data_IF_071447285481
#
_entry.id   IF_071447285481
#
_cell.length_a   1.000
_cell.length_b   1.000
_cell.length_c   1.000
_cell.angle_alpha   90.00
_cell.angle_beta   90.00
_cell.angle_gamma   90.00
#
_symmetry.space_group_name_H-M   'P 1'
#
loop_
_entity.id
_entity.type
_entity.pdbx_description
1 polymer ?
#
# COMPACT_ATOMS: atom_id res chain seq x y z
N UNK A 1 -20.01 31.01 71.43
CA UNK A 1 -20.97 29.76 71.62
C UNK A 1 -21.47 29.80 70.04
N UNK A 2 -21.02 28.76 68.97
CA UNK A 2 -20.73 28.12 68.05
C UNK A 2 -20.47 29.13 66.49
N UNK A 3 -19.54 28.62 65.96
CA UNK A 3 -18.98 28.41 64.61
C UNK A 3 -19.94 28.49 63.84
N UNK A 4 -20.06 29.15 62.39
CA UNK A 4 -20.50 28.23 60.96
C UNK A 4 -19.75 28.47 59.97
N UNK A 5 -18.77 27.56 60.13
CA UNK A 5 -17.87 27.51 59.03
C UNK A 5 -18.75 27.17 57.50
N UNK A 6 -19.14 27.63 56.44
CA UNK A 6 -19.82 27.36 54.97
C UNK A 6 -18.07 27.36 53.93
N UNK A 7 -17.73 26.40 54.27
CA UNK A 7 -16.64 25.93 53.12
C UNK A 7 -17.34 25.71 51.78
N UNK A 8 -17.45 26.54 50.56
CA UNK A 8 -17.99 26.09 49.65
C UNK A 8 -16.46 25.34 49.03
N UNK A 9 -16.23 24.63 49.05
CA UNK A 9 -15.00 24.11 48.38
C UNK A 9 -15.30 24.23 46.36
N UNK A 10 -14.73 24.76 46.38
CA UNK A 10 -14.95 24.71 45.00
C UNK A 10 -13.76 23.81 44.40
N UNK A 11 -14.48 22.46 44.47
CA UNK A 11 -14.37 21.24 43.99
C UNK A 11 -14.25 21.57 42.33
N UNK A 12 -12.72 22.18 42.00
CA UNK A 12 -12.22 22.54 40.44
C UNK A 12 -12.20 20.68 40.13
N UNK A 13 -12.97 20.36 39.68
CA UNK A 13 -12.91 18.97 38.49
C UNK A 13 -11.75 19.57 37.97
N UNK A 14 -10.31 19.23 38.30
CA UNK A 14 -9.42 18.64 37.27
C UNK A 14 -10.05 17.53 36.91
N UNK A 15 -10.44 17.65 36.17
CA UNK A 15 -10.99 16.07 35.18
C UNK A 15 -9.49 16.54 34.62
N UNK A 16 -8.53 15.38 34.99
CA UNK A 16 -7.13 14.42 34.60
C UNK A 16 -7.81 14.37 32.88
N UNK A 17 -7.05 15.47 32.30
CA UNK A 17 -6.63 15.18 30.37
C UNK A 17 -5.92 13.49 31.07
N UNK A 18 -6.19 12.61 31.48
CA UNK A 18 -6.15 11.06 30.81
C UNK A 18 -6.12 11.30 29.57
N UNK A 19 -4.81 11.50 29.02
CA UNK A 19 -4.38 11.47 27.49
C UNK A 19 -5.18 10.27 26.95
N UNK A 20 -5.90 9.98 26.46
CA UNK A 20 -6.52 9.13 25.56
C UNK A 20 -5.83 8.21 24.94
N UNK A 21 -4.37 7.83 25.20
CA UNK A 21 -3.89 6.86 24.60
C UNK A 21 -4.63 5.94 23.21
N UNK A 22 -4.85 6.22 21.99
CA UNK A 22 -5.82 5.39 20.95
C UNK A 22 -4.34 4.99 20.31
N UNK A 23 -4.73 3.07 20.18
CA UNK A 23 -4.11 2.75 20.13
C UNK A 23 -4.48 2.71 18.56
N UNK A 24 -3.18 2.77 17.50
CA UNK A 24 -3.41 2.91 16.33
C UNK A 24 -2.91 1.64 15.60
N UNK A 25 -3.37 0.87 15.05
CA UNK A 25 -2.46 -0.07 14.33
C UNK A 25 -2.59 0.18 12.50
N UNK A 26 -1.51 0.00 12.06
CA UNK A 26 -1.07 0.68 10.99
C UNK A 26 -0.79 -0.76 10.13
N UNK A 27 -1.02 -0.52 8.80
CA UNK A 27 -0.68 -1.47 8.11
C UNK A 27 0.26 -1.50 6.76
N UNK A 28 1.01 -2.02 6.72
CA UNK A 28 2.25 -1.34 5.79
C UNK A 28 2.06 -1.76 4.35
N UNK A 29 1.15 -3.06 4.27
CA UNK A 29 0.97 -3.57 2.81
C UNK A 29 0.40 -2.89 2.01
N UNK A 30 1.01 -3.00 0.29
CA UNK A 30 0.55 -1.98 -0.54
C UNK A 30 0.69 -0.63 -0.23
N UNK A 31 1.43 -0.19 1.00
CA UNK A 31 2.27 1.25 0.89
C UNK A 31 2.85 1.80 -0.35
N UNK A 32 2.96 2.81 -0.60
CA UNK A 32 3.26 3.29 -1.84
C UNK A 32 4.84 4.20 -1.67
N UNK A 33 5.63 3.29 -2.14
CA UNK A 33 7.18 4.32 -2.04
C UNK A 33 7.44 5.23 -3.38
N UNK A 34 8.36 5.80 -3.62
CA UNK A 34 9.06 6.18 -5.00
C UNK A 34 9.39 5.32 -6.24
N UNK A 35 9.99 4.10 -5.40
CA UNK A 35 10.35 3.07 -6.20
C UNK A 35 9.37 1.79 -6.37
N UNK A 36 7.91 2.30 -6.09
CA UNK A 36 6.68 1.24 -6.02
C UNK A 36 6.24 1.09 -4.80
N UNK A 37 5.37 -0.38 -5.65
CA UNK A 37 4.60 -0.54 -3.83
C UNK A 37 4.99 -1.43 -3.22
N UNK A 38 5.01 -1.39 -2.07
CA UNK A 38 5.72 -2.90 -0.72
C UNK A 38 4.60 -3.93 -1.31
N UNK A 39 5.18 -5.14 -1.44
CA UNK A 39 4.62 -6.32 -2.25
C UNK A 39 3.62 -7.21 -0.78
N UNK A 40 3.01 -6.63 -0.77
CA UNK A 40 2.16 -7.75 0.48
C UNK A 40 1.11 -8.78 -0.22
N UNK A 41 1.69 -9.25 -1.60
CA UNK A 41 0.56 -10.71 -2.37
C UNK A 41 0.22 -10.13 -3.48
N UNK A 42 0.67 -9.75 -4.09
CA UNK A 42 0.87 -9.21 -5.65
C UNK A 42 2.05 -10.61 -6.52
N UNK A 43 1.65 -11.18 -7.29
CA UNK A 43 2.37 -12.04 -7.97
C UNK A 43 3.55 -11.62 -8.73
N UNK A 44 4.36 -12.06 -9.71
CA UNK A 44 5.67 -12.20 -9.74
C UNK A 44 5.17 -11.25 -11.00
N UNK A 45 6.90 -10.38 -11.94
CA UNK A 45 6.52 -9.62 -12.90
C UNK A 45 5.96 -10.72 -13.97
N UNK A 46 5.40 -9.67 -14.84
CA UNK A 46 4.30 -10.22 -15.57
C UNK A 46 2.86 -10.54 -15.25
N UNK A 47 2.31 -10.43 -13.87
CA UNK A 47 1.21 -11.03 -13.33
C UNK A 47 0.29 -9.47 -13.81
N UNK A 48 -1.15 -9.71 -14.41
CA UNK A 48 -1.96 -9.29 -14.49
C UNK A 48 -3.41 -9.49 -13.89
N UNK A 49 -3.40 -7.84 -13.35
CA UNK A 49 -4.40 -8.12 -12.15
C UNK A 49 -5.79 -7.05 -13.05
N UNK A 50 -7.44 -7.19 -12.45
CA UNK A 50 -8.10 -6.47 -13.16
C UNK A 50 -8.64 -5.83 -11.97
N UNK A 51 -8.63 -4.90 -11.51
CA UNK A 51 -9.01 -3.49 -10.93
C UNK A 51 -10.38 -3.18 -11.07
N UNK A 52 -11.24 -3.21 -10.06
CA UNK A 52 -12.60 -2.61 -9.61
C UNK A 52 -12.23 -1.67 -9.09
N UNK A 53 -12.41 0.02 -9.29
CA UNK A 53 -12.20 0.85 -8.50
C UNK A 53 -13.35 1.28 -7.38
N UNK A 54 -14.48 0.86 -8.08
CA UNK A 54 -15.99 1.27 -7.38
C UNK A 54 -16.24 0.35 -6.78
N UNK A 55 -15.67 -0.71 -6.68
CA UNK A 55 -16.25 -2.30 -5.94
C UNK A 55 -15.06 -2.11 -4.91
N UNK A 56 -14.06 -1.50 -5.19
CA UNK A 56 -12.54 -2.15 -4.15
C UNK A 56 -12.38 -3.10 -4.26
N UNK A 57 -12.26 -4.04 -5.66
CA UNK A 57 -12.07 -5.36 -6.03
C UNK A 57 -10.66 -5.24 -6.73
N UNK A 58 -9.88 -6.23 -6.67
CA UNK A 58 -9.12 -6.71 -7.38
C UNK A 58 -8.61 -8.01 -7.55
N UNK A 59 -8.49 -8.66 -8.65
CA UNK A 59 -8.72 -9.96 -9.47
C UNK A 59 -7.28 -10.07 -10.04
N UNK A 60 -6.50 -11.45 -9.94
CA UNK A 60 -5.51 -11.80 -10.45
C UNK A 60 -6.31 -12.48 -12.04
N UNK A 61 -5.84 -12.04 -13.13
CA UNK A 61 -6.38 -12.59 -14.43
C UNK A 61 -5.19 -13.60 -15.10
N UNK A 62 -3.90 -13.22 -15.27
CA UNK A 62 -3.14 -14.44 -15.49
C UNK A 62 -1.94 -13.93 -15.71
N UNK A 63 -0.89 -14.78 -16.16
CA UNK A 63 0.13 -14.25 -15.93
C UNK A 63 0.96 -14.08 -17.29
N UNK A 64 1.17 -13.06 -18.06
CA UNK A 64 1.50 -12.72 -19.56
C UNK A 64 3.10 -12.95 -19.45
N UNK A 65 3.71 -13.98 -20.65
CA UNK A 65 5.43 -14.04 -21.06
C UNK A 65 6.13 -12.93 -20.79
N UNK A 66 7.09 -12.63 -20.55
CA UNK A 66 7.64 -11.49 -20.81
C UNK A 66 9.07 -12.10 -21.43
N UNK A 67 9.46 -11.42 -22.55
CA UNK A 67 10.52 -12.05 -23.26
C UNK A 67 11.97 -12.03 -22.19
N UNK A 68 12.79 -12.75 -22.47
CA UNK A 68 14.16 -12.91 -21.55
C UNK A 68 15.11 -11.94 -21.70
N UNK A 69 14.70 -10.99 -23.12
CA UNK A 69 15.62 -10.12 -22.89
C UNK A 69 14.53 -8.66 -22.76
N UNK A 70 13.41 -8.87 -22.44
CA UNK A 70 12.79 -7.38 -22.23
C UNK A 70 12.79 -7.30 -20.92
N UNK A 71 13.71 -7.52 -19.68
CA UNK A 71 14.02 -7.59 -18.32
C UNK A 71 15.21 -6.75 -18.37
N UNK A 72 15.45 -5.58 -17.92
CA UNK A 72 16.32 -5.07 -16.58
C UNK A 72 16.75 -5.03 -15.80
N UNK A 73 17.94 -6.44 -15.22
CA UNK A 73 18.35 -6.64 -13.85
C UNK A 73 19.50 -5.31 -13.53
N UNK A 74 19.36 -4.86 -12.03
CA UNK A 74 20.19 -4.13 -11.80
C UNK A 74 20.40 -4.24 -9.95
N UNK A 75 21.52 -4.36 -9.67
CA UNK A 75 21.54 -3.76 -8.14
C UNK A 75 22.28 -3.63 -7.51
N UNK A 76 22.36 -3.36 -6.01
CA UNK A 76 23.13 -3.13 -5.00
C UNK A 76 23.40 -3.58 -3.72
N UNK A 77 24.42 -3.20 -2.68
CA UNK A 77 24.54 -3.18 -1.50
C UNK A 77 23.74 -2.84 -0.25
N UNK A 78 23.00 -1.74 -0.97
CA UNK A 78 21.89 -1.23 -0.19
C UNK A 78 21.25 0.06 -0.93
N UNK A 79 19.61 0.07 -0.93
CA UNK A 79 18.95 0.88 -1.06
C UNK A 79 17.98 1.56 0.09
N UNK A 80 18.00 2.90 0.45
CA UNK A 80 17.49 3.41 1.24
C UNK A 80 16.10 4.30 0.64
N UNK A 81 15.03 4.08 0.89
CA UNK A 81 13.89 4.32 0.30
C UNK A 81 12.92 5.10 1.30
N UNK A 82 12.92 6.64 1.34
CA UNK A 82 12.04 7.53 2.55
C UNK A 82 10.54 7.86 1.85
N UNK A 83 9.80 8.94 2.59
CA UNK A 83 8.33 8.89 2.50
C UNK A 83 7.62 8.19 1.72
N UNK A 84 7.36 6.78 2.44
CA UNK A 84 6.22 6.03 2.29
C UNK A 84 4.85 6.84 2.24
N UNK A 85 3.81 5.94 1.53
CA UNK A 85 2.61 6.88 1.62
C UNK A 85 1.56 5.64 1.56
N UNK A 86 0.35 5.73 1.50
CA UNK A 86 -0.76 5.33 1.20
C UNK A 86 -1.05 3.89 2.74
N UNK A 87 -0.60 4.66 3.83
CA UNK A 87 -0.91 3.41 5.28
C UNK A 87 -2.36 2.98 5.23
N UNK A 88 -2.38 1.78 5.31
CA UNK A 88 -3.86 1.61 5.97
C UNK A 88 -4.12 1.68 7.19
N UNK A 89 -5.00 1.95 8.28
CA UNK A 89 -5.43 2.64 9.53
C UNK A 89 -6.23 1.74 9.98
N UNK A 90 -6.08 1.19 11.17
CA UNK A 90 -7.29 0.52 12.01
C UNK A 90 -7.35 1.24 13.29
N UNK A 91 -8.12 1.90 13.37
CA UNK A 91 -8.35 2.45 15.30
C UNK A 91 -8.98 1.26 16.10
N UNK A 92 -8.56 0.68 17.43
CA UNK A 92 -9.09 0.08 17.84
C UNK A 92 -10.00 1.36 19.05
N UNK A 93 -11.41 1.16 18.79
CA UNK A 93 -12.12 2.29 19.57
C UNK A 93 -12.10 1.57 20.61
N UNK A 94 -11.53 2.24 21.74
CA UNK A 94 -12.40 2.48 23.16
C UNK A 94 -12.68 3.92 23.07
N UNK A 95 -13.59 3.82 23.80
CA UNK A 95 -14.35 5.54 24.00
C UNK A 95 -13.14 6.97 23.51
N UNK A 96 -13.33 7.59 22.55
CA UNK A 96 -12.42 8.99 22.24
C UNK A 96 -11.51 8.29 20.74
N UNK A 97 -12.39 7.79 19.74
CA UNK A 97 -11.43 7.71 18.77
C UNK A 97 -11.25 8.91 18.29
N UNK A 98 -9.84 8.88 17.27
CA UNK A 98 -8.80 9.81 16.98
C UNK A 98 -9.85 10.17 15.10
N UNK A 99 -10.21 11.65 15.65
CA UNK A 99 -10.95 12.16 14.17
C UNK A 99 -10.38 12.01 12.93
N UNK A 100 -10.78 12.12 11.83
CA UNK A 100 -10.20 12.19 10.54
C UNK A 100 -8.66 13.56 10.43
N UNK A 101 -8.85 14.12 10.67
CA UNK A 101 -7.80 14.96 11.20
C UNK A 101 -6.53 14.57 11.51
N UNK A 102 -7.14 14.35 13.02
CA UNK A 102 -5.93 12.91 13.56
C UNK A 102 -5.31 12.06 12.78
N UNK A 103 -5.96 11.74 12.12
CA UNK A 103 -5.93 10.16 11.84
C UNK A 103 -4.64 10.76 10.08
N UNK A 104 -5.37 11.88 9.41
CA UNK A 104 -4.22 12.68 8.68
C UNK A 104 -3.04 13.26 8.83
N UNK A 105 -3.16 13.66 10.08
CA UNK A 105 -1.74 14.26 10.85
C UNK A 105 -0.78 12.96 11.20
N UNK A 106 -1.29 12.11 11.64
CA UNK A 106 -0.50 10.95 11.98
C UNK A 106 -0.21 10.54 10.56
N UNK A 107 -0.83 10.29 9.40
CA UNK A 107 -0.46 9.54 8.45
C UNK A 107 0.94 10.70 7.52
N UNK A 108 0.38 12.05 8.03
CA UNK A 108 1.70 12.75 7.20
C UNK A 108 3.30 12.58 8.23
N UNK A 109 2.90 12.54 9.51
CA UNK A 109 4.09 12.57 10.45
C UNK A 109 4.65 11.29 10.09
N UNK A 110 3.98 9.95 9.98
CA UNK A 110 4.44 8.68 9.41
C UNK A 110 5.27 8.17 8.03
N UNK A 111 4.59 9.24 7.28
CA UNK A 111 4.81 9.37 5.76
C UNK A 111 6.72 10.02 5.68
N UNK A 112 6.35 11.27 6.31
CA UNK A 112 7.44 11.98 6.38
C UNK A 112 8.71 11.52 7.40
N UNK A 113 8.91 10.30 8.10
CA UNK A 113 9.76 10.33 9.02
C UNK A 113 9.75 8.42 8.76
N UNK A 114 8.91 7.97 7.65
CA UNK A 114 9.17 6.15 7.41
C UNK A 114 10.30 6.05 6.15
N UNK A 115 10.86 5.31 6.75
CA UNK A 115 12.01 4.79 5.44
C UNK A 115 12.39 3.34 5.54
N UNK A 116 12.78 2.78 4.31
CA UNK A 116 12.51 1.41 4.50
C UNK A 116 13.95 1.19 3.78
N UNK A 117 15.34 0.64 4.93
CA UNK A 117 16.27 -0.17 4.13
C UNK A 117 16.38 -1.40 3.40
N UNK A 118 16.90 -1.85 2.31
CA UNK A 118 17.57 -2.92 1.28
C UNK A 118 18.37 -3.28 1.71
N UNK A 119 18.82 -4.22 2.28
CA UNK A 119 20.24 -4.47 1.57
C UNK A 119 20.39 -5.74 0.97
N UNK A 120 21.60 -5.74 -0.06
CA UNK A 120 21.74 -6.93 -1.15
C UNK A 120 20.79 -6.90 -2.27
N UNK A 121 20.22 -5.79 -2.37
CA UNK A 121 19.14 -5.76 -3.38
C UNK A 121 19.35 -5.79 -4.81
N UNK A 122 18.28 -6.85 -5.53
CA UNK A 122 18.27 -7.09 -6.97
C UNK A 122 17.49 -6.24 -7.82
N UNK A 123 16.89 -5.40 -9.03
CA UNK A 123 15.86 -4.58 -9.38
C UNK A 123 15.90 -5.39 -10.49
N UNK A 124 14.53 -5.85 -11.01
CA UNK A 124 14.13 -6.32 -12.52
C UNK A 124 12.99 -5.47 -12.56
N UNK A 125 12.99 -5.25 -13.83
CA UNK A 125 12.31 -3.88 -14.41
C UNK A 125 11.75 -4.53 -16.28
N UNK A 126 10.66 -4.21 -16.57
CA UNK A 126 10.67 -4.93 -18.06
C UNK A 126 10.68 -3.18 -18.36
N UNK A 127 11.42 -3.30 -19.63
CA UNK A 127 11.78 -1.66 -20.04
C UNK A 127 10.62 -1.22 -20.65
N UNK A 128 9.91 -1.94 -21.45
CA UNK A 128 8.30 -1.53 -22.38
C UNK A 128 7.35 -2.51 -22.01
N UNK A 129 6.59 -2.05 -20.92
CA UNK A 129 5.38 -3.16 -20.38
C UNK A 129 4.23 -3.25 -21.40
N UNK A 130 4.43 -2.28 -21.86
CA UNK A 130 3.33 -2.36 -22.91
C UNK A 130 2.98 -3.05 -23.99
N UNK A 131 4.68 -3.24 -24.46
CA UNK A 131 4.64 -4.38 -25.43
C UNK A 131 3.63 -6.08 -25.25
N UNK A 132 4.37 -6.84 -24.22
CA UNK A 132 3.76 -7.95 -23.86
C UNK A 132 2.09 -7.72 -24.09
N UNK A 133 1.69 -6.80 -23.40
CA UNK A 133 0.00 -6.74 -23.09
C UNK A 133 -0.36 -6.48 -24.58
N UNK A 134 -0.09 -5.36 -25.07
CA UNK A 134 -0.45 -5.59 -26.78
C UNK A 134 -0.15 -6.53 -27.55
N UNK A 135 0.26 -7.22 -27.30
CA UNK A 135 1.05 -8.78 -28.05
C UNK A 135 0.20 -9.69 -28.00
N UNK A 136 -0.28 -9.80 -26.33
CA UNK A 136 -1.29 -10.77 -26.03
C UNK A 136 -2.68 -10.12 -26.63
N UNK A 137 -3.25 -8.93 -26.45
CA UNK A 137 -4.87 -8.25 -26.51
C UNK A 137 -4.34 -8.18 -28.24
N UNK A 138 -3.96 -8.64 -29.20
CA UNK A 138 -3.81 -9.08 -30.27
C UNK A 138 -4.29 -10.23 -30.56
N UNK A 139 -3.60 -11.58 -29.91
CA UNK A 139 -4.33 -12.80 -29.69
C UNK A 139 -5.63 -13.18 -29.24
N UNK A 140 -6.37 -12.28 -28.86
CA UNK A 140 -7.74 -12.10 -27.94
C UNK A 140 -8.51 -11.55 -29.32
N UNK A 141 -9.23 -12.60 -29.99
CA UNK A 141 -10.17 -12.44 -30.46
C UNK A 141 -11.55 -11.72 -29.89
N UNK A 142 -12.48 -10.62 -30.75
CA UNK A 142 -13.87 -10.20 -29.64
C UNK A 142 -15.06 -11.26 -29.42
N UNK A 143 -14.23 -12.30 -30.23
CA UNK A 143 -15.93 -13.19 -30.42
C UNK A 143 -15.86 -14.59 -29.32
N UNK A 144 -14.51 -14.25 -28.13
CA UNK A 144 -14.50 -15.63 -27.25
C UNK A 144 -15.36 -15.88 -26.91
N UNK A 145 -15.89 -16.91 -26.25
CA UNK A 145 -16.98 -17.15 -24.86
C UNK A 145 -16.73 -16.91 -23.41
N UNK A 146 -15.31 -17.08 -23.61
CA UNK A 146 -14.54 -16.49 -22.35
C UNK A 146 -13.83 -15.82 -22.68
N UNK A 147 -14.25 -14.41 -22.12
CA UNK A 147 -13.27 -13.26 -22.16
C UNK A 147 -12.84 -13.18 -20.57
N UNK A 148 -11.36 -13.98 -20.18
CA UNK A 148 -10.71 -13.92 -18.96
C UNK A 148 -10.20 -12.46 -18.34
N UNK A 149 -10.23 -11.47 -19.58
CA UNK A 149 -9.84 -10.18 -19.49
C UNK A 149 -10.66 -9.60 -19.00
N UNK A 150 -12.31 -9.79 -19.20
CA UNK A 150 -13.12 -8.64 -19.01
C UNK A 150 -13.08 -7.51 -19.69
N UNK A 151 -12.59 -7.41 -20.99
CA UNK A 151 -12.40 -6.47 -21.81
C UNK A 151 -13.91 -5.78 -22.49
N UNK A 152 -14.55 -6.17 -22.35
CA UNK A 152 -16.19 -5.71 -22.61
C UNK A 152 -16.53 -4.83 -21.84
N UNK A 153 -16.49 -5.56 -20.45
CA UNK A 153 -16.92 -4.57 -19.14
C UNK A 153 -15.94 -3.56 -18.87
N UNK A 154 -14.53 -3.93 -19.04
CA UNK A 154 -13.69 -2.75 -18.77
C UNK A 154 -13.51 -1.80 -19.94
N UNK A 155 -14.11 -1.67 -20.96
CA UNK A 155 -13.80 -0.91 -22.02
C UNK A 155 -15.23 -0.10 -21.80
N UNK A 156 -16.54 -0.25 -21.07
CA UNK A 156 -17.91 0.31 -21.02
C UNK A 156 -17.86 0.99 -19.33
N UNK A 157 -16.90 0.63 -18.36
CA UNK A 157 -17.02 1.04 -17.38
C UNK A 157 -15.47 2.32 -16.89
N UNK A 158 -15.81 3.05 -17.36
CA UNK A 158 -14.58 4.26 -16.04
C UNK A 158 -13.88 3.70 -14.99
N UNK A 159 -14.26 3.06 -14.60
CA UNK A 159 -14.34 1.88 -13.19
C UNK A 159 -13.50 0.99 -12.60
N UNK A 160 -13.36 0.38 -14.00
CA UNK A 160 -12.03 -0.82 -14.18
C UNK A 160 -10.68 -0.40 -14.55
N UNK A 161 -10.13 -1.42 -14.28
CA UNK A 161 -8.61 -0.59 -14.86
C UNK A 161 -7.82 -1.94 -14.58
N UNK A 162 -6.67 -2.06 -15.26
CA UNK A 162 -5.88 -3.18 -15.52
C UNK A 162 -4.72 -2.76 -14.87
N UNK A 163 -3.76 -3.52 -14.18
CA UNK A 163 -2.60 -3.25 -13.57
C UNK A 163 -1.91 -4.42 -13.60
N UNK A 164 -0.67 -4.65 -14.13
CA UNK A 164 0.40 -4.88 -14.81
C UNK A 164 1.51 -4.87 -13.90
N UNK A 165 2.14 -6.10 -13.06
CA UNK A 165 3.47 -5.97 -12.07
C UNK A 165 4.47 -5.66 -13.82
N UNK A 166 5.21 -4.71 -13.34
CA UNK A 166 6.24 -4.36 -14.79
C UNK A 166 7.91 -4.27 -14.10
N UNK A 167 7.52 -4.29 -12.88
CA UNK A 167 9.06 -5.02 -12.36
C UNK A 167 8.88 -4.90 -10.85
N UNK A 168 9.78 -5.62 -10.17
CA UNK A 168 10.14 -5.75 -8.64
C UNK A 168 11.34 -5.60 -8.08
N UNK A 169 11.32 -5.37 -6.54
CA UNK A 169 12.95 -5.05 -5.95
C UNK A 169 12.81 -6.29 -5.07
N UNK A 170 13.78 -6.90 -4.86
CA UNK A 170 13.63 -7.82 -4.16
C UNK A 170 15.06 -7.68 -3.25
N UNK A 171 15.34 -8.20 -2.00
CA UNK A 171 16.45 -7.43 -1.58
C UNK A 171 16.89 -9.30 -0.39
N UNK A 172 17.68 -9.19 0.15
CA UNK A 172 18.39 -10.60 1.04
C UNK A 172 18.12 -9.92 2.93
N UNK A 173 17.89 -8.59 2.66
CA UNK A 173 17.03 -7.58 4.47
C UNK A 173 16.32 -6.58 3.60
N UNK A 174 14.63 -6.42 4.69
CA UNK A 174 14.37 -5.08 4.72
C UNK A 174 13.99 -5.27 5.67
N UNK A 175 14.28 -3.39 6.11
CA UNK A 175 13.70 -2.80 7.51
C UNK A 175 13.30 -1.70 7.43
N UNK A 176 12.49 -1.97 8.39
CA UNK A 176 11.33 -0.14 8.48
C UNK A 176 11.78 0.28 9.36
N UNK A 177 11.67 1.57 9.54
CA UNK A 177 12.18 2.64 10.61
C UNK A 177 11.15 3.93 10.58
N UNK A 178 10.96 4.54 11.31
CA UNK A 178 10.46 5.72 11.76
C UNK A 178 11.40 6.52 12.76
N UNK A 179 11.80 7.79 12.05
CA UNK A 179 13.01 8.48 12.52
C UNK A 179 13.89 7.63 12.68
N UNK A 180 14.41 7.18 13.89
CA UNK A 180 15.72 6.94 14.14
C UNK A 180 15.31 5.22 14.88
N UNK A 181 13.75 4.88 14.95
CA UNK A 181 13.78 3.95 15.63
C UNK A 181 13.80 2.76 14.67
N UNK A 182 14.49 1.49 14.68
CA UNK A 182 13.93 0.52 14.18
C UNK A 182 12.79 -0.07 14.59
N UNK A 183 11.74 -0.56 13.46
CA UNK A 183 10.45 -1.20 14.03
C UNK A 183 10.88 -2.88 14.11
N UNK A 184 11.98 -2.80 15.09
CA UNK A 184 12.33 -4.24 15.69
C UNK A 184 11.64 -5.34 16.68
N UNK A 185 10.49 -4.85 17.29
CA UNK A 185 10.12 -5.23 18.73
C UNK A 185 8.93 -5.50 19.13
N UNK A 186 7.79 -5.18 17.96
CA UNK A 186 6.29 -5.54 18.24
C UNK A 186 5.36 -4.59 19.32
N UNK A 187 6.19 -3.82 19.63
CA UNK A 187 5.59 -3.10 21.10
C UNK A 187 5.13 -1.75 20.29
N UNK A 188 5.10 -1.45 18.61
CA UNK A 188 4.94 -0.64 18.45
C UNK A 188 5.67 0.59 18.97
N UNK A 189 5.54 2.10 17.88
CA UNK A 189 6.04 2.88 17.83
C UNK A 189 5.05 4.03 18.12
N UNK A 190 5.79 4.64 19.60
CA UNK A 190 4.79 5.93 20.03
C UNK A 190 5.17 6.80 19.03
N UNK A 191 4.27 7.62 18.45
CA UNK A 191 4.01 8.91 17.28
C UNK A 191 3.86 9.76 18.29
N UNK A 192 4.24 10.79 18.45
CA UNK A 192 3.91 12.31 19.08
C UNK A 192 3.11 12.87 17.96
N UNK A 193 1.77 13.21 17.93
CA UNK A 193 0.75 14.08 16.50
C UNK A 193 0.60 15.08 16.84
N UNK A 194 0.33 15.69 18.09
CA UNK A 194 0.26 16.77 18.29
C UNK A 194 0.57 16.94 19.87
N UNK A 195 0.64 18.31 20.66
CA UNK A 195 0.48 18.91 21.84
C UNK A 195 -0.58 18.02 22.61
N UNK A 196 -0.28 16.64 23.69
CA UNK A 196 -1.17 15.95 24.10
C UNK A 196 -2.09 14.55 23.64
N UNK A 197 -1.29 14.16 22.59
CA UNK A 197 -1.80 13.12 21.24
C UNK A 197 -0.69 12.34 21.20
N UNK A 198 -0.56 11.20 22.00
CA UNK A 198 0.64 10.04 22.12
C UNK A 198 -0.01 8.99 21.19
N UNK A 199 0.35 8.85 19.99
CA UNK A 199 -0.79 7.30 19.36
C UNK A 199 0.23 6.27 19.51
N UNK A 200 0.43 5.22 19.89
CA UNK A 200 1.14 3.53 19.76
C UNK A 200 0.72 3.64 18.55
N UNK A 201 1.71 3.54 17.58
CA UNK A 201 1.47 3.10 16.36
C UNK A 201 1.62 1.73 16.51
N UNK A 202 0.97 0.50 16.36
CA UNK A 202 1.37 -1.15 15.83
C UNK A 202 1.16 -1.58 14.86
N UNK A 203 2.47 -1.68 13.86
CA UNK A 203 2.39 -2.13 12.77
C UNK A 203 2.17 -3.42 13.12
N UNK A 204 0.91 -4.07 12.11
CA UNK A 204 0.25 -4.88 12.01
C UNK A 204 0.41 -5.71 10.14
N UNK A 205 0.44 -7.06 10.38
CA UNK A 205 0.76 -7.72 8.74
C UNK A 205 1.92 -7.05 8.50
N UNK A 206 2.95 -6.98 9.12
CA UNK A 206 4.21 -6.35 8.53
C UNK A 206 4.54 -7.32 7.82
N UNK A 207 4.57 -6.85 6.58
CA UNK A 207 4.84 -7.27 5.05
C UNK A 207 6.69 -7.87 5.27
N UNK A 208 7.07 -7.00 5.97
CA UNK A 208 8.92 -6.94 6.06
C UNK A 208 9.24 -8.68 7.30
N UNK A 209 8.30 -8.59 8.14
CA UNK A 209 8.76 -9.75 9.19
C UNK A 209 8.00 -11.37 8.38
N UNK A 210 7.27 -11.14 7.14
CA UNK A 210 7.02 -12.07 6.37
C UNK A 210 7.85 -12.40 5.13
N UNK A 211 9.20 -11.64 5.01
CA UNK A 211 10.08 -11.68 4.23
C UNK A 211 11.50 -11.74 4.75
N UNK A 212 11.83 -13.07 4.88
CA UNK A 212 13.28 -13.36 5.06
C UNK A 212 13.72 -14.57 3.87
N UNK A 213 14.81 -13.78 3.19
CA UNK A 213 15.83 -14.77 2.10
C UNK A 213 15.19 -14.03 0.94
N UNK A 214 15.76 -14.90 -0.25
CA UNK A 214 15.78 -14.67 -1.95
C UNK A 214 14.38 -15.61 -2.30
N UNK A 215 13.46 -15.03 -2.79
CA UNK A 215 12.12 -15.68 -3.37
C UNK A 215 10.79 -14.89 -3.24
N UNK A 216 11.16 -13.87 -3.05
CA UNK A 216 9.45 -12.68 -2.79
C UNK A 216 10.23 -11.68 -3.27
N UNK A 217 9.43 -10.68 -4.17
CA UNK A 217 9.89 -9.05 -4.05
C UNK A 217 9.18 -8.64 -2.95
N UNK A 218 9.87 -7.52 -2.74
CA UNK A 218 9.61 -6.84 -1.40
C UNK A 218 8.67 -5.29 -2.05
N UNK A 219 9.34 -4.90 -3.09
CA UNK A 219 8.88 -4.12 -3.93
C UNK A 219 8.45 -4.06 -5.08
N UNK A 220 7.17 -3.96 -5.54
CA UNK A 220 7.10 -4.21 -7.18
C UNK A 220 6.06 -2.94 -7.61
N UNK A 221 7.02 -2.60 -8.98
CA UNK A 221 6.50 -1.68 -9.69
C UNK A 221 5.47 -1.98 -10.68
N UNK A 222 4.40 -0.80 -10.49
CA UNK A 222 3.11 -1.37 -11.49
C UNK A 222 2.73 -0.61 -12.62
N UNK A 223 2.39 -1.18 -14.06
CA UNK A 223 2.14 -0.56 -15.11
C UNK A 223 0.27 -0.38 -14.83
N UNK A 224 -0.02 0.66 -15.04
CA UNK A 224 -1.60 0.58 -14.69
C UNK A 224 -1.78 1.22 -16.21
N UNK A 225 -3.32 0.57 -16.98
CA UNK A 225 -3.61 1.30 -18.25
C UNK A 225 -4.66 0.67 -18.54
N UNK A 226 -5.47 1.40 -19.21
CA UNK A 226 -6.95 1.28 -19.36
C UNK A 226 -6.89 0.45 -21.38
N UNK A 227 -8.03 -0.35 -21.37
CA UNK A 227 -8.21 -1.07 -22.27
C UNK A 227 -9.34 0.33 -23.31
N UNK A 228 -9.34 0.62 -24.02
CA UNK A 228 -10.25 0.88 -25.14
C UNK A 228 -10.42 0.22 -26.50
N UNK A 229 -11.42 0.36 -27.21
CA UNK A 229 -11.96 -0.38 -28.70
C UNK A 229 -11.62 0.87 -29.73
N UNK A 230 -10.89 0.25 -30.62
CA UNK A 230 -10.45 1.15 -31.63
C UNK A 230 -11.17 0.73 -33.33
N UNK A 231 -10.85 1.32 -34.31
CA UNK A 231 -11.38 0.73 -35.74
C UNK A 231 -10.12 -0.04 -35.88
N UNK A 232 -8.86 -0.64 -35.05
CA UNK A 232 -8.11 -1.56 -35.93
C UNK A 232 -7.91 -2.89 -34.55
N UNK A 233 -8.83 -2.68 -33.77
CA UNK A 233 -8.61 -3.68 -32.51
C UNK A 233 -8.75 -2.86 -31.13
N UNK A 234 -7.76 -3.85 -30.01
CA UNK A 234 -7.58 -2.79 -29.11
C UNK A 234 -6.74 -2.16 -28.77
N UNK A 235 -6.73 -0.89 -27.79
CA UNK A 235 -5.77 0.17 -27.66
C UNK A 235 -5.61 0.48 -26.06
N UNK A 236 -4.54 0.59 -25.69
CA UNK A 236 -4.03 0.65 -24.21
C UNK A 236 -3.57 2.62 -24.07
N UNK A 237 -4.21 2.74 -23.33
CA UNK A 237 -3.66 4.14 -22.19
C UNK A 237 -3.35 4.13 -21.42
N UNK A 238 -1.97 4.21 -20.64
CA UNK A 238 -1.89 4.68 -19.26
C UNK A 238 -2.52 5.47 -18.61
N UNK A 239 -3.10 4.53 -16.89
CA UNK A 239 -3.68 5.84 -16.12
C UNK A 239 -3.73 5.68 -15.07
N UNK A 240 -3.79 6.47 -14.20
CA UNK A 240 -3.75 6.71 -12.53
C UNK A 240 -5.43 5.81 -11.87
N UNK A 241 -5.26 5.13 -11.23
CA UNK A 241 -5.75 4.46 -10.11
C UNK A 241 -6.22 5.16 -8.62
N UNK A 242 -6.86 6.26 -8.78
CA UNK A 242 -7.05 7.13 -7.30
C UNK A 242 -7.13 5.96 -6.04
N UNK A 243 -6.19 6.07 -5.59
CA UNK A 243 -6.25 5.01 -3.79
C UNK A 243 -6.26 3.70 -4.09
N UNK A 244 -5.56 3.14 -5.28
CA UNK A 244 -5.23 2.11 -5.43
C UNK A 244 -4.36 0.90 -4.73
N UNK A 245 -3.65 1.44 -3.79
CA UNK A 245 -3.35 1.13 -2.17
C UNK A 245 -3.95 0.75 -1.61
N UNK A 246 -5.45 1.39 -1.38
CA UNK A 246 -6.40 0.93 -0.42
C UNK A 246 -7.27 -0.10 -0.80
N UNK A 247 -7.69 0.05 -2.23
CA UNK A 247 -8.46 -1.23 -3.14
C UNK A 247 -7.43 -2.43 -2.99
N UNK A 248 -6.28 -2.92 -3.33
CA UNK A 248 -5.11 -3.54 -2.98
C UNK A 248 -5.50 -4.04 -1.56
N UNK A 249 -5.05 -3.48 -0.65
CA UNK A 249 -5.47 -3.99 1.09
C UNK A 249 -6.57 -4.81 1.21
N UNK A 250 -7.81 -3.92 0.77
CA UNK A 250 -9.38 -4.69 0.97
C UNK A 250 -9.23 -6.28 0.11
N UNK A 251 -8.69 -5.81 -1.04
CA UNK A 251 -8.53 -7.08 -2.03
C UNK A 251 -7.47 -8.26 -1.53
N UNK A 252 -6.81 -8.24 -0.31
CA UNK A 252 -5.35 -8.94 -0.08
C UNK A 252 -6.08 -10.65 -0.15
N UNK A 253 -7.04 -11.10 0.49
CA UNK A 253 -7.60 -12.00 0.80
C UNK A 253 -7.51 -12.89 -0.97
N UNK A 254 -8.06 -12.33 -1.97
CA UNK A 254 -8.41 -12.65 -3.22
C UNK A 254 -7.31 -12.32 -4.52
N UNK A 255 -6.40 -11.94 -4.12
CA UNK A 255 -4.78 -11.76 -4.79
C UNK A 255 -3.78 -12.92 -5.02
#
# INVERSE_FOLDING_TARGET
MIMNIKKFTLFLVLLTLCGCNADVLVDTNFATTPAGMLNSGMGEIGTLYLINAKKMEARRIETIPVEEGAVRNSGSASLEISQLEGFSFTVSAKDGSPTQDQLAKATAALSSQSRLVLTDYSKSEIRAPWEPIVAQLRLRTPTSEIDPWSLDEAIRSNDIFYVFVAGSISAGSARFYIGEKEDSDGNGISLNIEKNLDASIKFTNRSQTAWQGRGVPVIIKLYTFRVTKGANGYRISSARIPNLSGILAKSAASL
#
